data_IF_717506536797
#
_entry.id   IF_717506536797
#
_cell.length_a   1.000
_cell.length_b   1.000
_cell.length_c   1.000
_cell.angle_alpha   90.00
_cell.angle_beta   90.00
_cell.angle_gamma   90.00
#
_symmetry.space_group_name_H-M   'P 1'
#
loop_
_entity.id
_entity.type
_entity.pdbx_description
1 polymer ?
#
# COMPACT_ATOMS: atom_id res chain seq x y z
N UNK A 1 19.91 7.01 -5.41
CA UNK A 1 18.55 7.83 -4.49
C UNK A 1 17.54 6.37 -5.31
N UNK A 2 17.76 5.38 -4.25
CA UNK A 2 16.17 4.15 -4.32
C UNK A 2 15.16 4.40 -3.99
N UNK A 3 14.33 5.13 -5.11
CA UNK A 3 13.32 6.05 -4.59
C UNK A 3 12.12 4.61 -4.45
N UNK A 4 11.97 4.62 -3.12
CA UNK A 4 11.47 3.56 -2.81
C UNK A 4 9.89 4.31 -2.37
N UNK A 5 8.95 4.19 -3.50
CA UNK A 5 7.83 4.65 -3.21
C UNK A 5 6.36 4.20 -2.69
N UNK A 6 6.13 3.17 -2.48
CA UNK A 6 5.36 1.99 -2.21
C UNK A 6 5.16 2.27 -0.84
N UNK A 7 5.86 2.36 0.47
CA UNK A 7 5.50 2.43 1.55
C UNK A 7 4.55 4.06 1.95
N UNK A 8 5.24 4.90 1.35
CA UNK A 8 5.04 6.62 1.11
C UNK A 8 3.21 6.96 0.43
N UNK A 9 3.63 5.65 -1.04
CA UNK A 9 2.26 5.98 -1.49
C UNK A 9 0.86 5.53 -0.79
N UNK A 10 1.20 4.27 -0.39
CA UNK A 10 0.42 3.46 0.57
C UNK A 10 -0.04 4.52 1.57
N UNK A 11 0.52 5.28 2.46
CA UNK A 11 0.38 5.60 3.45
C UNK A 11 -0.36 6.79 2.57
N UNK A 12 -0.03 7.49 1.75
CA UNK A 12 -0.92 8.89 1.24
C UNK A 12 -2.37 8.51 0.62
N UNK A 13 -2.33 7.07 0.16
CA UNK A 13 -3.44 6.57 -0.26
C UNK A 13 -4.63 6.37 0.43
N UNK A 14 -4.32 5.88 1.76
CA UNK A 14 -5.19 5.44 3.17
C UNK A 14 -5.38 7.03 3.99
N UNK A 15 -4.66 7.91 3.67
CA UNK A 15 -4.86 9.26 4.25
C UNK A 15 -5.64 10.16 3.51
N UNK A 16 -5.82 9.69 2.55
CA UNK A 16 -6.91 10.47 0.92
C UNK A 16 -7.66 10.09 1.28
N UNK A 17 -8.16 8.27 1.75
CA UNK A 17 -9.40 8.04 1.59
C UNK A 17 -10.08 8.14 3.38
N UNK A 18 -9.26 8.96 3.93
CA UNK A 18 -9.64 9.22 5.40
C UNK A 18 -9.68 7.78 6.46
N UNK A 19 -9.44 6.55 6.45
CA UNK A 19 -9.09 5.48 6.49
C UNK A 19 -7.94 5.09 7.64
N UNK A 20 -8.39 4.64 8.52
CA UNK A 20 -7.10 4.16 9.38
C UNK A 20 -6.30 2.89 9.13
N UNK A 21 -5.32 2.46 9.80
CA UNK A 21 -4.83 1.49 9.45
C UNK A 21 -5.90 -0.03 9.82
N UNK A 22 -6.18 0.41 10.96
CA UNK A 22 -7.42 -1.01 11.00
C UNK A 22 -8.61 -1.43 10.44
N UNK A 23 -9.20 -0.02 9.42
CA UNK A 23 -9.90 -0.22 8.29
C UNK A 23 -9.51 -0.95 7.06
N UNK A 24 -8.13 -0.72 6.45
CA UNK A 24 -7.39 -0.72 5.57
C UNK A 24 -7.41 -2.91 5.55
N UNK A 25 -6.28 -2.88 7.29
CA UNK A 25 -6.54 -4.02 7.59
C UNK A 25 -7.18 -4.97 7.25
N UNK A 26 -8.57 -4.91 7.99
CA UNK A 26 -9.68 -5.53 7.83
C UNK A 26 -10.16 -5.58 6.40
N UNK A 27 -10.07 -4.47 5.17
CA UNK A 27 -10.91 -4.99 3.94
C UNK A 27 -9.38 -5.69 3.88
N UNK A 28 -8.57 -5.69 3.83
CA UNK A 28 -7.54 -6.69 3.11
C UNK A 28 -7.02 -7.76 3.60
N UNK A 29 -8.30 -8.43 4.99
CA UNK A 29 -7.80 -9.59 5.45
C UNK A 29 -6.66 -9.87 6.23
N UNK A 30 -5.48 -8.80 6.27
CA UNK A 30 -4.91 -8.71 7.35
C UNK A 30 -4.55 -8.15 8.15
N UNK A 31 -3.55 -7.93 9.28
CA UNK A 31 -3.12 -7.63 10.59
C UNK A 31 -3.14 -6.12 10.68
N UNK A 32 -3.50 -5.26 11.59
CA UNK A 32 -2.89 -4.06 11.47
C UNK A 32 -1.01 -3.53 11.57
N UNK A 33 -0.66 -4.61 12.21
CA UNK A 33 0.75 -4.32 12.30
C UNK A 33 1.45 -4.33 10.83
N UNK A 34 0.74 -5.39 10.01
CA UNK A 34 1.27 -5.59 8.40
C UNK A 34 1.21 -4.20 7.96
N UNK A 35 -0.50 -3.66 7.99
CA UNK A 35 -0.40 -2.66 7.56
C UNK A 35 0.48 -1.33 7.60
N UNK A 36 0.90 -1.49 9.42
CA UNK A 36 2.11 -0.79 9.73
C UNK A 36 3.57 -0.90 9.02
N UNK A 37 3.57 -1.94 8.72
CA UNK A 37 4.83 -2.85 8.00
C UNK A 37 5.06 -2.22 7.18
N UNK A 38 4.24 -2.14 6.03
CA UNK A 38 4.08 -1.62 4.77
C UNK A 38 4.40 0.17 4.61
N UNK A 39 3.60 0.90 5.79
CA UNK A 39 3.74 2.35 5.43
C UNK A 39 5.07 2.68 6.12
N UNK A 40 5.89 1.44 6.85
CA UNK A 40 7.10 2.08 7.29
C UNK A 40 7.87 1.83 6.41
N UNK A 41 7.75 0.84 5.17
CA UNK A 41 9.09 -0.26 4.59
C UNK A 41 9.77 -1.19 5.44
N UNK A 42 9.13 -1.82 6.74
CA UNK A 42 10.10 -2.66 7.26
C UNK A 42 9.73 -4.15 6.90
N UNK A 43 8.87 -4.40 5.78
CA UNK A 43 8.44 -5.53 5.56
C UNK A 43 7.85 -5.08 4.02
N UNK A 44 8.32 -6.12 3.00
CA UNK A 44 7.62 -6.16 1.51
C UNK A 44 6.04 -6.83 1.36
N UNK A 45 5.43 -6.09 0.51
CA UNK A 45 4.14 -6.96 0.52
C UNK A 45 4.02 -8.15 -0.25
N UNK A 46 3.13 -9.39 -0.25
CA UNK A 46 3.33 -10.21 -1.24
C UNK A 46 2.90 -9.60 -2.64
N UNK A 47 2.86 -10.14 -3.91
CA UNK A 47 2.34 -10.03 -5.01
C UNK A 47 1.03 -9.74 -5.23
N UNK A 48 0.07 -11.15 -4.59
CA UNK A 48 -0.93 -11.11 -3.98
C UNK A 48 -1.72 -9.50 -3.16
N UNK A 49 -0.91 -9.13 -2.15
CA UNK A 49 -1.29 -7.85 -1.43
C UNK A 49 -1.14 -6.89 -2.26
N UNK A 50 -0.46 -6.78 -3.22
CA UNK A 50 -0.06 -5.67 -3.98
C UNK A 50 -1.13 -5.33 -4.76
N UNK A 51 -1.33 -6.47 -5.55
CA UNK A 51 -2.45 -6.24 -6.43
C UNK A 51 -3.65 -6.17 -5.72
N UNK A 52 -4.00 -6.49 -4.65
CA UNK A 52 -5.17 -6.34 -3.31
C UNK A 52 -4.99 -5.18 -3.03
N UNK A 53 -4.33 -4.45 -2.97
CA UNK A 53 -4.07 -3.03 -2.73
C UNK A 53 -4.23 -1.97 -3.62
N UNK A 54 -3.98 -2.21 -5.13
CA UNK A 54 -3.88 -2.00 -5.98
C UNK A 54 -5.48 -1.61 -6.18
N UNK A 55 -6.09 -2.48 -6.44
CA UNK A 55 -8.06 -2.64 -6.38
C UNK A 55 -9.01 -2.20 -5.32
N UNK A 56 -8.01 -2.09 -4.17
CA UNK A 56 -8.79 -1.39 -2.92
C UNK A 56 -8.87 0.30 -3.49
N UNK A 57 -7.35 0.44 -4.10
CA UNK A 57 -7.47 2.17 -4.05
C UNK A 57 -7.70 2.48 -5.41
N UNK A 58 -8.32 1.38 -6.44
CA UNK A 58 -8.75 2.02 -7.80
C UNK A 58 -7.44 2.71 -8.25
N UNK A 59 -6.40 1.62 -8.47
CA UNK A 59 -5.28 2.24 -8.93
C UNK A 59 -4.45 0.86 -9.67
N UNK A 60 -3.25 1.36 -10.81
CA UNK A 60 -1.86 0.23 -10.79
C UNK A 60 -1.16 -0.12 -9.76
N UNK A 61 -0.54 -1.25 -10.05
CA UNK A 61 0.43 -1.40 -8.91
C UNK A 61 1.89 -0.68 -9.53
N UNK A 62 1.98 -0.44 -10.71
CA UNK A 62 2.78 0.48 -10.95
C UNK A 62 2.67 1.97 -10.58
N UNK A 63 1.60 2.50 -10.20
CA UNK A 63 1.44 3.76 -9.62
C UNK A 63 1.05 3.26 -8.29
N UNK A 64 1.45 2.07 -7.24
CA UNK A 64 1.91 1.51 -6.08
C UNK A 64 3.06 1.43 -5.91
N UNK A 65 4.50 1.23 -6.89
CA UNK A 65 5.22 0.75 -7.01
C UNK A 65 6.72 1.89 -7.23
N UNK A 66 5.90 2.96 -7.44
CA UNK A 66 6.97 4.37 -7.79
C UNK A 66 7.34 4.49 -9.52
N UNK A 67 6.51 3.34 -10.18
CA UNK A 67 6.74 3.00 -12.10
C UNK A 67 6.08 4.59 -12.57
N UNK A 68 7.16 5.01 -13.28
CA UNK A 68 6.13 5.94 -14.37
C UNK A 68 6.29 4.92 -15.83
N UNK A 69 5.01 5.36 -16.18
CA UNK A 69 5.02 4.31 -17.68
C UNK A 69 5.61 4.08 -18.50
N UNK A 70 6.56 3.81 -18.72
CA UNK A 70 7.89 3.53 -20.07
C UNK A 70 7.20 4.19 -21.22
#
# INVERSE_FOLDING_TARGET
>A
MSNVLFPERLKSLRLEKSISRSTLAAALGVSVRMVSYWENGERECTFEMLCAIANYFDCSTDYLLGRKEY
#
